data_IF_961257871266
#
_entry.id   IF_961257871266
#
_cell.length_a   1.000
_cell.length_b   1.000
_cell.length_c   1.000
_cell.angle_alpha   90.00
_cell.angle_beta   90.00
_cell.angle_gamma   90.00
#
_symmetry.space_group_name_H-M   'P 1'
#
loop_
_entity.id
_entity.type
_entity.pdbx_description
1 polymer ?
#
# COMPACT_ATOMS: atom_id res chain seq x y z
N UNK A 1 10.78 -15.34 -45.96
CA UNK A 1 11.41 -14.68 -44.44
C UNK A 1 10.71 -15.57 -43.77
N UNK A 2 11.45 -16.65 -43.14
CA UNK A 2 10.95 -18.05 -41.66
C UNK A 2 10.60 -16.79 -41.19
N UNK A 3 9.13 -16.38 -40.44
CA UNK A 3 8.59 -15.69 -39.24
C UNK A 3 9.55 -16.74 -38.05
N UNK A 4 10.79 -15.79 -37.35
CA UNK A 4 10.67 -16.93 -36.28
C UNK A 4 9.88 -16.38 -35.35
N UNK A 5 8.85 -17.63 -35.40
CA UNK A 5 8.00 -18.26 -34.54
C UNK A 5 8.37 -17.82 -33.18
N UNK A 6 7.85 -17.06 -32.17
CA UNK A 6 8.78 -17.23 -30.83
C UNK A 6 8.09 -18.83 -30.53
N UNK A 7 9.09 -19.10 -29.62
CA UNK A 7 9.16 -20.62 -29.27
C UNK A 7 7.77 -20.71 -28.03
N UNK A 8 7.04 -21.96 -28.26
CA UNK A 8 5.67 -21.56 -27.41
C UNK A 8 6.21 -22.01 -25.50
N UNK A 9 7.40 -22.27 -25.36
CA UNK A 9 8.15 -22.03 -24.12
C UNK A 9 8.00 -20.56 -23.45
N UNK A 10 9.13 -19.32 -24.90
CA UNK A 10 9.18 -18.17 -24.49
C UNK A 10 8.18 -17.39 -24.25
N UNK A 11 6.94 -17.60 -24.89
CA UNK A 11 5.46 -17.22 -24.71
C UNK A 11 5.01 -17.73 -23.29
N UNK A 12 5.43 -18.60 -22.82
CA UNK A 12 4.63 -19.10 -21.84
C UNK A 12 5.38 -18.65 -20.68
N UNK A 13 6.56 -18.38 -20.62
CA UNK A 13 7.73 -17.64 -19.87
C UNK A 13 6.99 -16.47 -19.67
N UNK A 14 6.93 -15.57 -20.90
CA UNK A 14 6.10 -14.47 -20.81
C UNK A 14 4.98 -13.92 -19.62
N UNK A 15 4.26 -15.00 -20.20
CA UNK A 15 2.81 -14.79 -19.14
C UNK A 15 3.07 -15.08 -18.36
N UNK A 16 3.65 -16.15 -17.63
CA UNK A 16 4.01 -16.42 -16.31
C UNK A 16 4.56 -14.94 -15.63
N UNK A 17 5.55 -14.30 -16.14
CA UNK A 17 5.92 -13.32 -15.62
C UNK A 17 5.15 -11.88 -15.68
N UNK A 18 4.56 -11.85 -16.70
CA UNK A 18 3.29 -10.72 -16.74
C UNK A 18 2.48 -11.01 -15.24
N UNK A 19 1.59 -12.30 -15.64
CA UNK A 19 1.00 -12.62 -14.61
C UNK A 19 1.29 -11.76 -13.21
N UNK A 20 2.71 -12.33 -12.23
CA UNK A 20 3.05 -11.52 -11.55
C UNK A 20 3.63 -10.17 -11.32
N UNK A 21 3.69 -9.85 -12.69
CA UNK A 21 4.13 -8.16 -12.80
C UNK A 21 2.65 -7.47 -12.45
N UNK A 22 1.65 -8.28 -13.52
CA UNK A 22 0.33 -7.37 -13.23
C UNK A 22 -0.53 -7.36 -12.10
N UNK A 23 -0.36 -8.67 -11.86
CA UNK A 23 -0.67 -9.04 -10.14
C UNK A 23 -0.30 -7.91 -9.08
N UNK A 24 1.32 -7.34 -9.39
CA UNK A 24 1.54 -6.68 -8.36
C UNK A 24 1.22 -5.39 -8.75
N UNK A 25 1.16 -4.81 -9.95
CA UNK A 25 0.88 -3.26 -10.29
C UNK A 25 -0.66 -3.04 -9.85
N UNK A 26 -1.42 -4.02 -10.25
CA UNK A 26 -2.60 -3.91 -10.02
C UNK A 26 -3.41 -3.57 -8.44
N UNK A 27 -2.64 -4.49 -7.64
CA UNK A 27 -2.72 -4.27 -6.69
C UNK A 27 -1.95 -2.86 -5.50
N UNK A 28 -1.16 -2.77 -6.20
CA UNK A 28 -0.40 -1.40 -5.28
C UNK A 28 -1.34 -0.08 -5.59
N UNK A 29 -1.49 0.59 -4.45
CA UNK A 29 -2.29 2.05 -4.33
C UNK A 29 -1.95 3.05 -4.94
N UNK A 30 -0.52 2.68 -5.66
CA UNK A 30 -0.01 3.97 -6.32
C UNK A 30 -0.20 3.94 -7.88
N UNK A 31 -0.33 2.22 -8.26
CA UNK A 31 -0.70 2.21 -9.74
C UNK A 31 -2.45 1.98 -9.62
N UNK A 32 -2.91 1.73 -8.77
CA UNK A 32 -4.29 1.35 -8.40
C UNK A 32 -5.05 2.26 -8.28
N UNK A 33 -5.19 3.93 -8.58
CA UNK A 33 -5.74 4.68 -8.46
C UNK A 33 -7.58 4.69 -9.24
N UNK A 34 -8.62 4.99 -8.79
CA UNK A 34 -9.50 5.21 -9.41
C UNK A 34 -9.87 6.26 -10.33
N UNK A 35 -8.60 7.43 -10.36
CA UNK A 35 -8.98 8.07 -11.25
C UNK A 35 -7.92 7.57 -12.95
N UNK A 36 -7.16 6.74 -12.83
CA UNK A 36 -6.90 6.15 -13.86
C UNK A 36 -7.43 4.86 -14.75
N UNK A 37 -7.71 4.94 -15.53
CA UNK A 37 -8.44 4.01 -16.45
C UNK A 37 -7.92 2.69 -16.79
N UNK A 38 -8.46 1.54 -16.21
CA UNK A 38 -7.94 0.27 -16.50
C UNK A 38 -7.09 0.02 -17.65
N UNK A 39 -7.31 0.78 -19.12
CA UNK A 39 -6.24 0.31 -20.18
C UNK A 39 -4.86 1.03 -20.06
N UNK A 40 -4.64 2.18 -18.86
CA UNK A 40 -3.44 2.82 -18.96
C UNK A 40 -2.92 1.55 -17.57
N UNK A 41 -3.35 0.98 -16.63
CA UNK A 41 -2.66 0.36 -15.44
C UNK A 41 -2.45 -1.19 -16.48
N UNK A 42 -3.10 -1.96 -17.18
CA UNK A 42 -3.19 -3.34 -17.89
C UNK A 42 -1.68 -2.53 -19.13
N UNK A 43 -1.39 -1.23 -19.75
CA UNK A 43 -0.61 -0.98 -20.52
C UNK A 43 0.84 -0.56 -19.59
N UNK A 44 0.72 -0.20 -18.44
CA UNK A 44 2.09 -0.23 -17.63
C UNK A 44 2.33 -1.78 -17.38
N UNK A 45 1.46 -2.41 -16.36
CA UNK A 45 1.89 -3.86 -16.17
C UNK A 45 2.59 -4.45 -17.36
N UNK A 46 2.02 -4.92 -18.58
CA UNK A 46 2.82 -4.83 -19.99
C UNK A 46 3.87 -4.53 -20.30
N UNK A 47 4.33 -3.23 -20.17
CA UNK A 47 5.31 -2.43 -20.42
C UNK A 47 6.77 -3.00 -19.58
N UNK A 48 6.15 -2.76 -18.05
CA UNK A 48 7.30 -3.81 -16.91
C UNK A 48 7.17 -4.32 -17.35
N UNK A 49 6.51 -5.65 -17.51
CA UNK A 49 6.61 -7.31 -17.69
C UNK A 49 7.88 -7.26 -19.00
N UNK A 50 7.68 -6.79 -20.16
CA UNK A 50 8.84 -7.01 -21.14
C UNK A 50 9.65 -6.47 -21.12
N UNK A 51 9.96 -5.10 -19.95
CA UNK A 51 11.05 -4.80 -19.63
C UNK A 51 11.84 -5.77 -18.89
N UNK A 52 11.22 -6.27 -17.60
CA UNK A 52 12.02 -6.95 -16.82
C UNK A 52 12.03 -8.30 -17.28
N UNK A 53 11.46 -9.23 -18.12
CA UNK A 53 11.20 -10.38 -18.66
C UNK A 53 12.90 -10.45 -19.03
N UNK A 54 13.73 -10.21 -19.91
CA UNK A 54 15.47 -10.45 -19.85
C UNK A 54 15.67 -10.50 -18.83
N UNK A 55 15.98 -10.20 -17.38
CA UNK A 55 16.33 -10.70 -16.50
C UNK A 55 15.89 -11.87 -15.90
N UNK A 56 14.31 -12.17 -15.77
CA UNK A 56 13.54 -13.02 -15.26
C UNK A 56 13.61 -14.87 -16.04
N UNK A 57 13.99 -14.51 -17.52
CA UNK A 57 13.86 -15.33 -18.25
C UNK A 57 15.16 -16.45 -18.11
N UNK A 58 16.30 -16.20 -17.66
CA UNK A 58 17.10 -17.57 -17.39
C UNK A 58 16.83 -17.92 -16.21
N UNK A 59 15.77 -18.22 -15.13
CA UNK A 59 14.64 -18.48 -13.87
C UNK A 59 14.16 -19.23 -14.45
N UNK A 60 13.49 -19.08 -15.35
CA UNK A 60 12.31 -19.94 -16.01
C UNK A 60 12.58 -21.32 -16.50
N UNK A 61 11.14 -21.98 -16.10
CA UNK A 61 11.62 -23.65 -16.71
C UNK A 61 11.78 -23.18 -18.31
N UNK A 62 12.65 -24.42 -18.76
CA UNK A 62 13.06 -24.51 -20.26
C UNK A 62 12.59 -25.66 -20.73
N UNK A 63 10.96 -26.46 -20.12
CA UNK A 63 10.65 -27.20 -20.72
C UNK A 63 8.73 -26.92 -21.10
N UNK A 64 8.19 -27.01 -22.00
CA UNK A 64 7.31 -26.91 -22.42
C UNK A 64 6.22 -27.60 -21.30
N UNK A 65 5.42 -26.44 -20.31
CA UNK A 65 4.57 -27.39 -19.99
C UNK A 65 3.20 -27.16 -20.20
N UNK A 66 2.90 -28.79 -19.66
CA UNK A 66 1.25 -29.24 -20.10
C UNK A 66 0.03 -27.91 -19.52
N UNK A 67 -0.79 -27.75 -20.10
CA UNK A 67 -2.37 -27.36 -20.11
C UNK A 67 -2.52 -27.23 -18.98
N UNK A 68 -2.33 -27.92 -17.97
CA UNK A 68 -3.09 -28.43 -16.73
C UNK A 68 -2.01 -28.14 -15.83
N UNK A 69 -0.68 -28.13 -15.88
CA UNK A 69 0.92 -27.61 -15.35
C UNK A 69 0.70 -26.02 -15.69
N UNK A 70 0.67 -25.33 -16.85
CA UNK A 70 0.81 -24.03 -16.92
C UNK A 70 -0.39 -23.37 -16.49
N UNK A 71 -1.29 -23.97 -16.24
CA UNK A 71 -2.39 -23.15 -14.62
C UNK A 71 -2.37 -23.45 -13.70
N UNK A 72 -1.57 -23.98 -13.31
CA UNK A 72 -1.40 -24.10 -11.88
C UNK A 72 -0.23 -23.15 -11.71
N UNK A 73 0.73 -22.95 -12.31
CA UNK A 73 2.19 -22.32 -12.07
C UNK A 73 1.81 -20.80 -12.39
N UNK A 74 0.67 -20.84 -13.45
CA UNK A 74 0.02 -18.99 -13.58
C UNK A 74 -0.42 -18.50 -12.42
N UNK A 75 -1.49 -19.40 -11.65
CA UNK A 75 -2.19 -19.04 -10.28
C UNK A 75 -1.11 -19.40 -9.13
N UNK A 76 0.04 -19.85 -9.46
CA UNK A 76 1.10 -19.68 -8.52
C UNK A 76 1.99 -18.20 -8.87
N UNK A 77 2.34 -17.70 -9.77
CA UNK A 77 2.66 -16.34 -10.34
C UNK A 77 1.92 -15.24 -9.57
N UNK A 78 0.19 -15.32 -9.97
CA UNK A 78 -0.38 -14.30 -9.21
C UNK A 78 -0.63 -14.41 -7.98
N UNK A 79 -0.68 -15.25 -6.92
CA UNK A 79 -0.09 -15.29 -5.96
C UNK A 79 0.83 -14.96 -5.51
N UNK A 80 2.11 -14.77 -6.15
CA UNK A 80 3.20 -14.34 -5.36
C UNK A 80 2.91 -12.42 -5.74
N UNK A 81 2.89 -12.20 -6.93
CA UNK A 81 2.51 -10.83 -6.80
C UNK A 81 1.37 -10.38 -6.33
N UNK A 82 0.24 -11.05 -5.54
CA UNK A 82 -0.62 -10.41 -4.60
C UNK A 82 0.40 -10.80 -3.49
N UNK A 83 0.59 -11.43 -2.66
CA UNK A 83 1.45 -11.02 -1.62
C UNK A 83 2.40 -10.07 -1.60
N UNK A 84 3.38 -9.54 -3.09
CA UNK A 84 4.12 -8.47 -2.50
C UNK A 84 3.51 -7.51 -2.65
N UNK A 85 2.08 -7.16 -3.50
CA UNK A 85 1.51 -5.90 -3.21
C UNK A 85 1.06 -5.68 -2.33
N UNK A 86 0.25 -7.12 -1.02
CA UNK A 86 -0.11 -6.93 0.12
C UNK A 86 0.68 -6.26 0.86
N UNK A 87 1.65 -6.97 1.11
CA UNK A 87 3.07 -5.94 1.76
C UNK A 87 3.26 -4.65 1.82
N UNK A 88 3.51 -4.55 0.50
CA UNK A 88 3.34 -3.48 0.08
C UNK A 88 1.82 -2.30 0.43
N UNK A 89 0.85 -2.66 -0.04
CA UNK A 89 -0.76 -2.17 0.42
C UNK A 89 -0.76 -1.73 1.89
N UNK A 90 0.00 -2.58 2.89
CA UNK A 90 -0.51 -2.57 4.48
C UNK A 90 0.21 -1.02 5.07
N UNK A 91 1.79 -1.07 4.51
CA UNK A 91 1.86 0.47 5.00
C UNK A 91 0.92 2.14 4.19
N UNK A 92 0.50 1.47 2.92
CA UNK A 92 -0.36 2.35 2.57
C UNK A 92 -1.89 3.20 3.45
N UNK A 93 -1.98 1.32 4.00
CA UNK A 93 -3.34 1.17 4.76
C UNK A 93 -3.01 2.10 6.06
N UNK A 94 -1.72 1.72 7.13
CA UNK A 94 -1.60 2.32 8.11
C UNK A 94 -1.55 3.84 7.99
N UNK A 95 -0.83 4.84 6.72
CA UNK A 95 -1.08 5.91 6.86
C UNK A 95 -2.62 6.46 6.65
N UNK A 96 -3.45 5.13 5.92
CA UNK A 96 -4.97 6.43 5.70
C UNK A 96 -5.54 5.65 6.86
N UNK A 97 -5.46 5.07 7.73
CA UNK A 97 -5.88 4.05 8.83
C UNK A 97 -5.70 5.52 10.09
N UNK A 98 -4.23 6.16 10.07
CA UNK A 98 -3.43 7.35 10.93
C UNK A 98 -4.96 8.06 10.38
N UNK A 99 -4.49 8.72 9.02
CA UNK A 99 -5.89 9.74 8.47
C UNK A 99 -7.11 9.72 9.04
N UNK A 100 -7.34 8.41 9.20
CA UNK A 100 -8.62 8.56 9.43
C UNK A 100 -9.21 8.74 11.12
N UNK A 101 -8.13 8.18 11.78
CA UNK A 101 -8.25 8.40 13.49
C UNK A 101 -8.00 9.85 13.57
N UNK A 102 -7.49 10.90 12.98
CA UNK A 102 -7.01 12.20 12.66
C UNK A 102 -8.45 12.96 12.56
N UNK A 103 -8.91 12.10 11.28
CA UNK A 103 -10.77 13.06 10.99
C UNK A 103 -11.25 12.66 12.03
N UNK A 104 -11.54 11.69 12.39
CA UNK A 104 -12.46 11.36 13.59
C UNK A 104 -12.30 12.24 14.75
N UNK A 105 -11.16 12.76 15.18
CA UNK A 105 -10.31 13.45 16.35
C UNK A 105 -10.82 14.78 16.28
N UNK A 106 -10.71 15.26 14.33
CA UNK A 106 -11.41 16.79 14.58
C UNK A 106 -12.49 17.16 14.62
N UNK A 107 -13.46 15.82 14.51
CA UNK A 107 -14.57 16.17 14.19
C UNK A 107 -15.38 15.95 13.10
N UNK A 108 -14.60 15.50 12.35
CA UNK A 108 -15.07 15.24 10.29
C UNK A 108 -16.02 14.15 10.75
N UNK A 109 -15.88 13.49 12.36
CA UNK A 109 -16.84 12.31 12.13
C UNK A 109 -18.44 12.33 11.85
N UNK A 110 -18.85 13.78 12.45
CA UNK A 110 -20.16 14.16 12.86
C UNK A 110 -20.94 14.56 11.32
N UNK A 111 -19.72 15.21 10.18
CA UNK A 111 -20.20 15.53 9.05
C UNK A 111 -20.61 14.32 8.10
N UNK A 112 -20.16 13.43 8.14
CA UNK A 112 -20.53 11.86 7.56
C UNK A 112 -21.62 11.35 8.25
N UNK A 113 -22.42 11.85 9.54
CA UNK A 113 -23.73 11.74 10.03
C UNK A 113 -24.72 12.53 9.11
N UNK A 114 -24.39 13.89 8.49
CA UNK A 114 -25.35 14.60 8.14
C UNK A 114 -25.55 15.27 6.63
N UNK A 115 -24.32 14.02 6.42
CA UNK A 115 -24.51 13.39 4.60
C UNK A 115 -24.82 12.53 4.73
N UNK A 116 -25.70 11.51 4.72
CA UNK A 116 -25.86 9.83 4.27
C UNK A 116 -25.96 9.81 3.01
N UNK A 117 -26.07 11.30 1.73
CA UNK A 117 -26.23 10.68 0.43
C UNK A 117 -25.52 10.22 -0.63
N UNK A 118 -24.03 11.14 0.47
CA UNK A 118 -22.95 10.19 -0.33
C UNK A 118 -22.74 8.92 0.63
N UNK A 119 -22.57 8.18 -0.01
CA UNK A 119 -22.27 7.04 0.62
C UNK A 119 -20.71 6.21 0.84
N UNK A 120 -20.22 7.56 0.53
CA UNK A 120 -18.83 7.72 1.18
C UNK A 120 -18.19 8.30 2.44
N UNK A 121 -18.33 6.76 3.11
CA UNK A 121 -17.64 6.78 4.72
C UNK A 121 -15.78 7.67 4.44
N UNK A 122 -15.43 8.07 3.52
CA UNK A 122 -13.98 7.81 3.13
C UNK A 122 -13.47 9.36 3.91
N UNK A 123 -12.45 9.20 5.17
CA UNK A 123 -12.48 10.25 5.89
C UNK A 123 -11.25 11.23 5.03
N UNK A 124 -11.85 12.87 4.64
CA UNK A 124 -11.28 13.55 3.95
C UNK A 124 -9.49 13.58 4.41
N UNK A 125 -9.06 13.21 5.75
CA UNK A 125 -7.91 13.32 6.38
C UNK A 125 -7.28 12.02 5.75
N UNK A 126 -8.15 10.82 5.71
CA UNK A 126 -7.51 9.90 5.17
C UNK A 126 -6.83 9.84 3.19
N UNK A 127 -7.77 10.61 3.15
CA UNK A 127 -7.53 10.45 1.38
C UNK A 127 -6.16 11.37 1.20
N UNK A 128 -6.56 12.72 2.31
CA UNK A 128 -5.50 13.58 1.99
C UNK A 128 -4.17 12.59 2.56
N UNK A 129 -3.89 11.88 3.91
CA UNK A 129 -2.70 11.16 3.83
C UNK A 129 -2.52 10.28 3.07
N UNK A 130 -3.23 9.64 2.27
CA UNK A 130 -3.38 8.88 1.16
C UNK A 130 -2.19 9.55 0.07
N UNK A 131 -2.87 10.71 -0.41
CA UNK A 131 -2.23 11.38 -1.23
C UNK A 131 -1.24 11.75 -1.04
N UNK A 132 -0.62 12.28 0.14
CA UNK A 132 0.71 12.83 0.78
C UNK A 132 1.56 11.51 0.68
N UNK A 133 0.93 10.09 1.59
CA UNK A 133 1.95 8.97 0.92
C UNK A 133 2.25 8.23 -0.35
N UNK A 134 1.53 8.60 -1.28
CA UNK A 134 1.80 8.57 -2.81
C UNK A 134 2.96 9.58 -3.79
N UNK A 135 2.74 10.54 -3.13
CA UNK A 135 4.10 11.33 -3.51
C UNK A 135 5.46 11.62 -2.84
N UNK A 136 4.76 10.75 -1.79
CA UNK A 136 6.22 10.66 -0.84
C UNK A 136 7.05 9.73 -1.85
N UNK A 137 6.55 8.64 -1.88
CA UNK A 137 6.75 7.15 -2.57
C UNK A 137 7.33 7.49 -3.82
N UNK A 138 6.94 8.38 -4.77
CA UNK A 138 7.17 8.78 -5.71
C UNK A 138 8.48 9.40 -5.69
N UNK A 139 8.83 10.70 -4.50
CA UNK A 139 9.83 11.59 -4.55
C UNK A 139 10.86 10.66 -3.93
N UNK A 140 10.78 9.79 -3.49
CA UNK A 140 11.67 8.95 -2.58
C UNK A 140 12.30 7.69 -3.15
N UNK A 141 11.66 7.54 -5.17
CA UNK A 141 11.92 6.58 -5.92
C UNK A 141 11.48 4.98 -5.71
N UNK A 142 10.29 4.87 -4.47
CA UNK A 142 10.61 3.70 -3.75
C UNK A 142 9.94 2.54 -4.92
N UNK A 143 9.13 3.09 -6.24
CA UNK A 143 9.33 2.03 -7.18
C UNK A 143 10.59 1.28 -7.48
N UNK A 144 11.09 1.82 -7.20
CA UNK A 144 12.64 0.68 -7.78
C UNK A 144 12.73 -0.25 -6.89
N UNK A 145 12.00 -0.38 -5.67
CA UNK A 145 12.22 -1.21 -4.72
C UNK A 145 11.53 -2.69 -4.81
N UNK A 146 10.11 -2.35 -5.60
CA UNK A 146 9.25 -3.31 -6.29
C UNK A 146 9.79 -3.58 -7.49
N UNK A 147 10.30 -2.77 -8.04
CA UNK A 147 11.27 -3.88 -9.68
C UNK A 147 11.94 -4.86 -9.29
N UNK A 148 13.02 -4.25 -7.83
CA UNK A 148 14.39 -5.19 -7.37
C UNK A 148 13.37 -6.52 -7.13
N UNK A 149 12.06 -5.77 -6.31
CA UNK A 149 11.63 -7.54 -5.32
C UNK A 149 10.97 -8.71 -7.09
N UNK A 150 10.87 -7.78 -7.65
CA UNK A 150 10.01 -9.12 -8.59
C UNK A 150 11.28 -9.86 -9.13
N UNK A 151 12.21 -9.24 -9.10
CA UNK A 151 13.74 -9.77 -10.00
C UNK A 151 14.39 -10.85 -8.85
N UNK A 152 14.25 -10.33 -7.94
CA UNK A 152 14.90 -11.49 -6.78
C UNK A 152 13.60 -12.09 -6.78
N UNK A 153 12.61 -12.17 -6.91
CA UNK A 153 11.60 -13.16 -6.53
C UNK A 153 11.65 -14.59 -7.63
N UNK A 154 11.97 -13.99 -8.42
CA UNK A 154 12.10 -14.79 -9.90
C UNK A 154 13.64 -15.79 -9.33
N UNK A 155 14.17 -15.80 -8.80
CA UNK A 155 15.63 -16.12 -8.28
C UNK A 155 15.63 -16.78 -7.29
N UNK A 156 15.21 -16.68 -6.11
CA UNK A 156 15.00 -17.07 -5.07
C UNK A 156 13.64 -18.04 -4.92
N UNK A 157 12.38 -18.09 -5.66
CA UNK A 157 11.33 -18.68 -6.08
C UNK A 157 10.85 -18.93 -7.26
N UNK A 158 11.93 -20.21 -7.93
CA UNK A 158 11.31 -20.20 -9.50
C UNK A 158 10.02 -20.66 -10.08
N UNK A 159 9.58 -20.44 -11.18
CA UNK A 159 8.13 -20.39 -11.27
C UNK A 159 7.75 -22.03 -10.77
N UNK A 160 6.49 -22.45 -10.18
CA UNK A 160 5.94 -23.35 -9.87
C UNK A 160 5.68 -23.90 -8.13
N UNK A 161 7.08 -23.50 -7.54
CA UNK A 161 7.32 -23.81 -6.71
C UNK A 161 6.47 -22.79 -5.69
N UNK A 162 5.59 -22.99 -4.52
CA UNK A 162 4.98 -22.26 -3.71
C UNK A 162 4.75 -22.99 -2.32
N UNK A 163 5.38 -22.71 -1.26
CA UNK A 163 4.95 -23.48 -0.13
C UNK A 163 4.95 -22.63 1.26
N UNK A 164 3.64 -22.50 1.55
CA UNK A 164 3.38 -21.83 2.74
C UNK A 164 3.71 -21.83 4.19
N UNK A 165 4.44 -23.31 4.05
CA UNK A 165 4.60 -24.10 5.48
C UNK A 165 5.90 -23.63 6.26
N UNK A 166 6.80 -22.55 5.40
CA UNK A 166 8.26 -21.81 5.94
C UNK A 166 7.80 -20.43 6.71
N UNK A 167 6.78 -20.39 7.15
CA UNK A 167 5.97 -19.13 8.48
C UNK A 167 5.94 -18.02 7.33
N UNK A 168 5.23 -17.87 6.08
CA UNK A 168 5.23 -16.41 5.48
C UNK A 168 4.06 -16.10 6.39
N UNK A 169 3.12 -16.87 6.35
CA UNK A 169 2.49 -16.81 7.47
C UNK A 169 2.15 -16.02 8.51
N UNK A 170 2.67 -16.22 9.35
CA UNK A 170 3.21 -15.33 10.41
C UNK A 170 4.04 -14.07 10.26
N UNK A 171 4.63 -14.16 9.38
CA UNK A 171 5.45 -12.94 8.78
C UNK A 171 4.01 -11.88 8.43
N UNK A 172 3.81 -12.17 7.38
CA UNK A 172 2.50 -11.27 6.88
C UNK A 172 1.40 -10.63 8.55
N UNK A 173 1.08 -11.38 9.03
CA UNK A 173 0.11 -11.16 9.96
C UNK A 173 1.43 -10.29 10.80
N UNK A 174 2.13 -11.08 11.56
CA UNK A 174 3.07 -9.56 12.25
C UNK A 174 3.42 -7.99 11.28
N UNK A 175 3.36 -8.53 9.87
CA UNK A 175 3.27 -7.03 9.31
C UNK A 175 1.83 -6.05 9.15
N UNK A 176 1.15 -7.15 9.59
CA UNK A 176 -0.55 -6.66 9.53
C UNK A 176 -0.59 -5.79 11.07
N UNK A 177 0.39 -6.64 11.88
CA UNK A 177 -0.24 -5.82 13.26
C UNK A 177 0.53 -4.56 13.48
N UNK A 178 1.72 -4.56 12.69
CA UNK A 178 3.18 -3.55 12.52
C UNK A 178 2.12 -2.49 11.71
N UNK A 179 0.90 -2.48 10.33
CA UNK A 179 0.60 -1.53 10.23
C UNK A 179 -0.74 -0.63 11.45
N UNK A 180 -0.97 -1.49 12.19
CA UNK A 180 -1.38 -0.55 13.48
C UNK A 180 -1.13 0.22 14.26
N UNK A 181 0.03 -0.26 14.44
CA UNK A 181 1.05 0.51 15.48
C UNK A 181 1.38 1.69 14.53
N UNK A 182 1.75 1.29 13.23
CA UNK A 182 2.82 2.35 12.47
C UNK A 182 1.50 3.74 12.06
N UNK A 183 -0.18 3.11 11.83
CA UNK A 183 -0.78 4.38 11.75
C UNK A 183 -1.28 5.15 13.39
N UNK A 184 -1.06 4.40 14.10
CA UNK A 184 -1.35 5.08 15.45
C UNK A 184 0.02 5.88 15.35
N UNK A 185 0.93 5.52 15.12
CA UNK A 185 2.94 6.69 15.53
C UNK A 185 2.05 7.95 14.72
N UNK A 186 1.61 7.43 13.34
CA UNK A 186 1.58 8.56 12.68
C UNK A 186 1.18 9.60 12.97
N UNK A 187 -0.12 9.24 13.51
CA UNK A 187 -1.34 9.65 13.94
C UNK A 187 -1.44 10.18 15.56
N UNK A 188 -0.34 10.12 16.06
CA UNK A 188 0.07 10.16 17.88
C UNK A 188 0.18 11.69 18.18
N UNK A 189 1.02 12.28 17.40
CA UNK A 189 1.43 14.06 17.64
C UNK A 189 -0.06 14.65 17.43
N UNK A 190 -0.60 14.59 16.41
CA UNK A 190 -2.11 14.96 16.01
C UNK A 190 -2.86 14.74 17.63
N UNK A 191 -2.89 13.84 17.75
CA UNK A 191 -4.18 12.82 18.79
C UNK A 191 -3.79 13.86 19.84
N UNK A 192 -2.57 13.37 20.69
CA UNK A 192 -2.18 14.41 21.59
C UNK A 192 -2.31 15.74 21.86
N UNK A 193 -2.89 16.59 21.06
CA UNK A 193 -2.85 17.28 21.13
C UNK A 193 -4.25 18.11 20.71
N UNK A 194 -5.29 16.92 20.50
CA UNK A 194 -6.52 17.06 20.01
C UNK A 194 -7.29 16.45 21.32
N UNK A 195 -6.36 15.43 21.56
CA UNK A 195 -6.82 15.24 23.50
C UNK A 195 -6.86 16.19 24.67
N UNK A 196 -6.03 17.15 24.45
CA UNK A 196 -5.30 17.96 25.30
C UNK A 196 -6.56 19.16 25.02
N UNK A 197 -7.29 18.91 23.78
CA UNK A 197 -7.83 20.63 23.09
C UNK A 197 -9.10 20.09 23.68
N UNK A 198 -9.86 18.86 23.76
CA UNK A 198 -10.89 18.42 23.95
C UNK A 198 -10.95 18.56 25.78
N UNK A 199 -9.69 17.75 26.39
CA UNK A 199 -10.01 18.34 27.60
C UNK A 199 -10.15 19.33 28.46
N UNK A 200 -9.47 20.98 27.72
CA UNK A 200 -9.61 21.89 28.08
C UNK A 200 -11.21 22.77 27.60
N UNK A 201 -11.40 22.92 26.32
CA UNK A 201 -12.45 22.71 25.75
C UNK A 201 -13.93 22.17 26.90
N UNK A 202 -13.76 20.94 27.27
CA UNK A 202 -14.93 20.30 28.77
C UNK A 202 -14.63 21.12 29.73
N UNK A 203 -13.42 21.75 29.92
CA UNK A 203 -13.36 22.56 31.20
C UNK A 203 -13.83 23.71 30.82
N UNK A 204 -13.96 24.45 30.00
CA UNK A 204 -14.71 25.65 29.42
C UNK A 204 -16.23 25.47 29.52
N UNK A 205 -16.62 24.30 29.12
CA UNK A 205 -17.71 24.25 29.16
C UNK A 205 -18.64 24.13 30.43
N UNK A 206 -17.59 23.96 31.43
CA UNK A 206 -17.75 23.84 32.73
C UNK A 206 -17.84 25.27 33.48
N UNK A 207 -16.93 25.98 32.81
CA UNK A 207 -16.54 27.44 33.49
C UNK A 207 -18.22 28.14 32.68
N UNK A 208 -17.88 28.13 31.53
CA UNK A 208 -18.87 29.14 30.64
C UNK A 208 -19.74 28.44 30.41
N UNK A 209 -20.98 28.13 31.04
CA UNK A 209 -21.81 27.09 30.82
C UNK A 209 -22.79 27.86 29.28
N UNK A 210 -22.95 29.02 29.13
CA UNK A 210 -23.60 30.32 28.37
C UNK A 210 -22.95 29.72 26.52
N UNK A 211 -21.88 29.27 26.56
CA UNK A 211 -21.07 29.15 25.95
C UNK A 211 -21.41 27.63 25.02
N UNK A 212 -21.59 28.07 23.68
CA UNK A 212 -22.10 26.29 22.89
C UNK A 212 -20.76 26.21 22.05
N UNK A 213 -19.64 25.22 23.45
CA UNK A 213 -18.10 24.52 23.18
C UNK A 213 -18.15 23.54 22.02
N UNK A 214 -19.49 22.71 21.77
CA UNK A 214 -19.15 22.13 21.01
C UNK A 214 -19.32 22.95 19.38
N UNK A 215 -20.18 24.03 19.51
CA UNK A 215 -20.08 25.05 17.99
C UNK A 215 -18.42 25.47 17.81
N UNK A 216 -17.46 25.80 19.22
CA UNK A 216 -16.17 26.24 19.20
C UNK A 216 -15.23 25.06 18.70
N UNK A 217 -15.56 23.74 19.08
CA UNK A 217 -14.61 22.83 19.18
C UNK A 217 -13.89 22.64 17.36
N UNK A 218 -14.97 22.48 16.97
CA UNK A 218 -14.78 21.90 15.06
C UNK A 218 -13.66 22.94 14.47
N UNK A 219 -14.01 24.35 14.73
CA UNK A 219 -12.75 25.44 13.95
C UNK A 219 -11.57 25.49 15.12
N UNK A 220 -11.83 25.29 16.34
CA UNK A 220 -10.22 25.13 17.04
C UNK A 220 -9.73 23.75 17.17
N UNK A 221 -10.42 22.60 17.01
CA UNK A 221 -9.48 21.04 16.68
C UNK A 221 -8.95 21.09 15.08
N UNK A 222 -9.61 21.77 13.96
CA UNK A 222 -9.42 22.14 12.88
C UNK A 222 -8.16 22.54 12.54
N UNK A 223 -8.33 23.53 13.22
CA UNK A 223 -6.62 24.72 12.67
C UNK A 223 -5.78 24.04 13.85
N UNK A 224 -5.94 23.03 15.32
CA UNK A 224 -4.75 22.77 15.68
C UNK A 224 -4.46 21.28 14.92
N UNK A 225 -5.10 20.91 14.17
CA UNK A 225 -4.93 19.83 13.49
C UNK A 225 -3.90 20.27 12.40
N UNK A 226 -4.52 20.98 11.47
CA UNK A 226 -3.57 21.53 10.34
C UNK A 226 -2.46 21.66 10.86
N UNK A 227 -2.69 22.90 12.27
CA UNK A 227 -1.14 23.37 12.12
C UNK A 227 0.18 22.03 12.66
N UNK A 228 -0.41 21.35 13.48
CA UNK A 228 0.77 20.02 13.61
C UNK A 228 0.82 19.03 12.40
N UNK A 229 0.05 19.00 11.91
CA UNK A 229 -0.10 18.40 10.81
C UNK A 229 1.33 19.05 9.56
N UNK A 230 0.90 20.68 9.04
CA UNK A 230 2.00 20.90 8.80
C UNK A 230 3.48 21.14 9.57
N UNK A 231 3.72 20.84 11.10
CA UNK A 231 5.01 21.01 11.32
C UNK A 231 5.26 19.50 11.40
N UNK A 232 4.87 18.45 11.50
CA UNK A 232 5.15 17.20 11.24
C UNK A 232 5.29 17.22 9.77
N UNK A 233 4.82 16.97 8.13
CA UNK A 233 5.04 17.14 6.93
C UNK A 233 6.29 16.90 6.92
N UNK A 234 7.71 17.59 7.59
CA UNK A 234 8.98 17.74 7.26
C UNK A 234 9.65 16.30 8.00
N UNK A 235 8.80 15.54 9.03
CA UNK A 235 9.18 14.16 9.45
C UNK A 235 8.65 12.86 8.82
N UNK A 236 7.45 13.04 8.24
CA UNK A 236 6.70 12.26 7.10
C UNK A 236 7.41 11.23 6.57
N UNK A 237 8.25 12.05 5.00
CA UNK A 237 8.93 11.23 4.34
C UNK A 237 10.39 9.98 5.13
N UNK A 238 11.30 10.39 6.18
CA UNK A 238 11.74 10.00 6.75
C UNK A 238 11.27 9.00 7.65
N UNK A 239 10.10 9.00 8.04
CA UNK A 239 9.50 8.05 8.76
C UNK A 239 8.92 6.50 7.70
N UNK A 240 7.83 7.48 6.91
CA UNK A 240 8.18 6.39 5.61
C UNK A 240 9.27 5.67 4.88
N UNK A 241 10.05 6.14 4.53
CA UNK A 241 11.71 6.22 4.30
C UNK A 241 11.93 4.74 4.64
N UNK A 242 11.94 4.51 6.11
CA UNK A 242 12.11 3.40 6.75
C UNK A 242 11.67 2.19 6.79
N UNK A 243 10.33 2.97 6.47
CA UNK A 243 9.25 1.54 6.66
C UNK A 243 9.55 1.12 5.18
N UNK A 244 9.90 2.02 3.96
CA UNK A 244 10.28 1.10 2.89
C UNK A 244 10.66 0.49 2.85
N UNK A 245 12.52 1.06 3.59
CA UNK A 245 13.46 0.14 3.46
C UNK A 245 13.47 -1.33 3.50
N UNK A 246 12.68 -1.34 5.41
CA UNK A 246 12.38 -2.57 5.87
C UNK A 246 11.51 -3.83 5.20
N UNK A 247 10.61 -2.57 4.13
CA UNK A 247 9.73 -3.69 3.52
C UNK A 247 10.62 -4.42 2.34
N UNK A 248 11.63 -3.80 1.69
CA UNK A 248 12.42 -4.73 0.85
C UNK A 248 13.08 -5.70 1.71
N UNK A 249 13.62 -5.36 3.02
CA UNK A 249 14.09 -6.69 3.64
C UNK A 249 13.06 -7.98 3.99
N UNK A 250 11.84 -7.18 4.10
CA UNK A 250 10.93 -8.35 4.62
C UNK A 250 9.93 -9.28 2.91
N UNK A 251 10.22 -8.12 1.88
CA UNK A 251 10.29 -9.01 0.50
C UNK A 251 11.00 -10.65 0.57
N UNK A 252 12.42 -10.45 1.10
CA UNK A 252 13.56 -11.24 1.02
C UNK A 252 13.01 -12.26 1.82
N UNK A 253 12.45 -12.04 3.02
CA UNK A 253 12.14 -12.89 4.44
C UNK A 253 10.81 -13.51 3.37
N UNK A 254 9.76 -12.81 3.14
CA UNK A 254 9.11 -13.63 2.41
C UNK A 254 9.11 -15.01 1.33
N UNK A 255 10.09 -14.59 0.74
CA UNK A 255 10.47 -15.56 -0.28
C UNK A 255 11.40 -16.35 0.44
N UNK A 256 12.27 -16.27 1.00
CA UNK A 256 12.40 -17.48 2.02
C UNK A 256 11.83 -18.40 2.68
N UNK A 257 10.66 -18.13 2.97
CA UNK A 257 9.65 -18.49 3.93
C UNK A 257 8.30 -19.08 2.87
N UNK A 258 8.46 -18.57 1.69
CA UNK A 258 7.69 -19.23 0.56
C UNK A 258 8.23 -20.80 -0.61
#
# INVERSE_FOLDING_TARGET
MDIQLVPIEQFQNFLLCLARVMALVAAIPVFNSKQAPAQVRIGLGFATALLLFPLMAPYTPHIQLSLIEFGLTLINEVLIGLLLALAAQLIFTAVSFGGTIVGYQMGFAAANIFDPQTSQQLSLMSQFSNVMAILIFLALNIHQIFFKAIVDSYILLPPGTLDFTGGSVSLLMDMTGHMFLLGVKLSAPVLALLLLSNLVLGILARVFPQLNVFMLSFPINIGLALIVIGLTLNILPLMLSREFDTLGENFLRLFQML
#
